data_IF_562571845639
#
_entry.id   IF_562571845639
#
_cell.length_a   1.000
_cell.length_b   1.000
_cell.length_c   1.000
_cell.angle_alpha   90.00
_cell.angle_beta   90.00
_cell.angle_gamma   90.00
#
_symmetry.space_group_name_H-M   'P 1'
#
loop_
_entity.id
_entity.type
_entity.pdbx_description
1 polymer ?
#
# COMPACT_ATOMS: atom_id res chain seq x y z
N UNK A 1 -8.34 2.28 -8.48
CA UNK A 1 -7.63 1.18 -8.75
C UNK A 1 -6.99 1.93 -7.00
N UNK A 2 -6.10 0.49 -6.58
CA UNK A 2 -5.37 1.39 -4.96
C UNK A 2 -4.68 2.24 -5.56
N UNK A 3 -3.97 2.64 -6.43
CA UNK A 3 -3.21 3.60 -6.66
C UNK A 3 -3.87 5.31 -6.66
N UNK A 4 -5.46 4.98 -6.95
CA UNK A 4 -6.33 6.00 -7.12
C UNK A 4 -7.09 6.61 -5.33
N UNK A 5 -7.10 6.03 -4.92
CA UNK A 5 -7.33 5.72 -3.37
C UNK A 5 -6.23 6.18 -3.09
N UNK A 6 -4.93 6.85 -3.05
CA UNK A 6 -4.05 7.01 -2.50
C UNK A 6 -3.64 8.78 -3.31
N UNK A 7 -4.55 9.26 -3.79
CA UNK A 7 -4.28 10.67 -4.48
C UNK A 7 -3.94 11.66 -3.99
N UNK A 8 -4.36 11.72 -2.67
CA UNK A 8 -4.40 12.77 -1.79
C UNK A 8 -3.29 12.76 -0.89
N UNK A 9 -2.54 11.17 -0.95
CA UNK A 9 -2.04 11.40 0.06
C UNK A 9 -0.36 11.45 -0.12
N UNK A 10 0.45 11.81 0.64
CA UNK A 10 1.87 11.68 0.10
C UNK A 10 2.72 10.12 -0.06
N UNK A 11 1.79 9.74 -0.72
CA UNK A 11 1.99 8.21 -0.94
C UNK A 11 2.64 7.98 -2.75
N UNK A 12 3.96 7.53 -2.56
CA UNK A 12 4.76 7.18 -4.19
C UNK A 12 4.40 5.99 -4.44
N UNK A 13 4.13 5.58 -5.84
CA UNK A 13 4.10 4.33 -6.14
C UNK A 13 5.64 3.80 -7.53
N UNK A 14 5.75 2.40 -7.17
CA UNK A 14 6.63 2.21 -8.03
C UNK A 14 5.95 0.81 -8.62
N UNK A 15 6.26 0.15 -10.10
CA UNK A 15 6.04 -1.22 -10.17
C UNK A 15 7.22 -1.80 -10.87
N UNK A 16 7.01 -3.01 -10.90
CA UNK A 16 8.20 -4.19 -10.95
C UNK A 16 7.26 -5.63 -11.52
N UNK A 17 7.45 -5.78 -12.38
CA UNK A 17 6.59 -6.89 -13.25
C UNK A 17 7.77 -8.41 -12.88
N UNK A 18 7.63 -9.35 -12.68
CA UNK A 18 8.34 -10.33 -12.80
C UNK A 18 8.16 -11.66 -13.58
N UNK A 19 8.89 -12.35 -14.23
CA UNK A 19 8.48 -13.90 -14.68
C UNK A 19 10.09 -14.36 -14.09
N UNK A 20 10.95 -15.33 -14.97
CA UNK A 20 12.02 -15.46 -15.13
C UNK A 20 13.20 -14.03 -15.81
N UNK A 21 11.98 -12.81 -16.35
CA UNK A 21 12.30 -11.78 -16.65
C UNK A 21 12.13 -10.70 -15.66
N UNK A 22 12.75 -9.61 -15.39
CA UNK A 22 12.47 -8.70 -14.62
C UNK A 22 11.42 -7.02 -15.22
N UNK A 23 10.58 -6.41 -15.21
CA UNK A 23 10.49 -5.00 -15.82
C UNK A 23 9.73 -4.42 -14.88
N UNK A 24 10.97 -3.02 -14.83
CA UNK A 24 10.38 -1.77 -13.84
C UNK A 24 9.50 -1.07 -15.39
N UNK A 25 7.96 -1.09 -14.56
CA UNK A 25 7.29 -0.26 -15.79
C UNK A 25 7.68 1.08 -15.34
N UNK A 26 7.38 1.32 -14.10
CA UNK A 26 7.90 3.00 -13.94
C UNK A 26 8.34 3.19 -12.37
N UNK A 27 9.61 4.01 -11.75
CA UNK A 27 10.25 4.08 -10.43
C UNK A 27 9.21 5.22 -9.62
N UNK A 28 9.53 5.11 -8.63
CA UNK A 28 9.17 6.28 -7.63
C UNK A 28 9.62 8.25 -8.17
N UNK A 29 10.37 8.02 -9.00
CA UNK A 29 10.68 8.86 -9.82
C UNK A 29 9.61 9.35 -11.10
N UNK A 30 9.47 7.99 -11.55
CA UNK A 30 8.28 7.99 -12.49
C UNK A 30 7.51 8.76 -12.27
N UNK A 31 6.76 7.99 -11.24
CA UNK A 31 5.43 8.51 -10.59
C UNK A 31 5.04 9.73 -10.27
N UNK A 32 6.66 10.25 -9.22
CA UNK A 32 6.36 11.41 -9.18
C UNK A 32 6.17 12.59 -10.64
N UNK A 33 6.86 12.48 -11.59
CA UNK A 33 6.88 13.33 -12.47
C UNK A 33 5.50 13.05 -13.14
N UNK A 34 4.98 11.99 -13.00
CA UNK A 34 3.29 11.90 -13.86
C UNK A 34 2.66 10.92 -12.75
N UNK A 35 1.70 11.91 -12.02
CA UNK A 35 0.80 11.06 -10.98
C UNK A 35 -0.28 10.62 -11.25
N UNK A 36 -0.49 10.00 -12.54
CA UNK A 36 -1.40 9.41 -13.62
C UNK A 36 -1.34 7.19 -13.28
N UNK A 37 -2.01 7.18 -12.37
CA UNK A 37 -2.02 5.42 -12.40
C UNK A 37 -2.25 4.82 -13.49
N UNK A 38 -3.89 5.29 -14.15
CA UNK A 38 -4.08 5.43 -15.67
C UNK A 38 -2.77 5.02 -16.84
N UNK A 39 -2.04 6.03 -17.09
CA UNK A 39 -1.55 6.38 -17.83
C UNK A 39 0.10 5.50 -17.44
N UNK A 40 0.40 5.09 -16.36
CA UNK A 40 1.11 4.77 -16.47
C UNK A 40 1.10 2.82 -16.25
N UNK A 41 0.09 2.61 -16.19
CA UNK A 41 -0.38 1.38 -15.83
C UNK A 41 -1.25 0.37 -17.87
N UNK A 42 -1.68 1.21 -18.47
CA UNK A 42 -2.18 1.04 -19.73
C UNK A 42 -1.45 0.59 -20.69
N UNK A 43 0.30 0.54 -20.43
CA UNK A 43 1.63 0.14 -22.07
C UNK A 43 1.89 -1.03 -21.25
N UNK A 44 1.18 -1.23 -19.90
CA UNK A 44 2.05 -2.51 -19.17
C UNK A 44 1.45 -4.05 -19.88
N UNK A 45 2.85 -5.05 -20.76
CA UNK A 45 1.94 -6.10 -20.69
C UNK A 45 2.99 -7.61 -20.39
N UNK A 46 2.21 -8.30 -20.37
CA UNK A 46 2.44 -9.90 -19.54
C UNK A 46 3.90 -9.64 -20.10
N UNK A 47 4.44 -10.25 -19.29
CA UNK A 47 5.66 -11.40 -18.94
C UNK A 47 5.57 -12.66 -19.17
N UNK A 48 5.93 -13.28 -20.21
CA UNK A 48 5.27 -14.85 -20.42
C UNK A 48 7.16 -15.39 -19.83
N UNK A 49 7.03 -16.76 -19.40
CA UNK A 49 7.74 -17.53 -18.60
C UNK A 49 7.25 -17.73 -17.19
N UNK A 50 8.72 -18.34 -16.47
CA UNK A 50 8.33 -18.75 -15.26
C UNK A 50 8.12 -17.76 -14.16
N UNK A 51 8.05 -18.50 -12.68
CA UNK A 51 7.59 -17.50 -11.81
C UNK A 51 9.21 -17.16 -10.31
N UNK A 52 9.98 -16.69 -10.72
CA UNK A 52 11.37 -15.74 -10.43
C UNK A 52 11.04 -14.84 -9.12
N UNK A 53 10.04 -15.50 -7.91
CA UNK A 53 9.62 -14.50 -7.00
C UNK A 53 10.96 -14.19 -6.17
N UNK A 54 11.46 -14.90 -5.20
CA UNK A 54 12.69 -14.52 -4.56
C UNK A 54 13.59 -13.85 -5.23
N UNK A 55 14.02 -13.63 -6.66
CA UNK A 55 15.47 -13.12 -7.24
C UNK A 55 14.12 -11.43 -7.50
N UNK A 56 12.68 -11.65 -7.49
CA UNK A 56 12.08 -10.31 -7.90
C UNK A 56 11.67 -9.72 -6.52
N UNK A 57 11.72 -10.11 -5.51
CA UNK A 57 11.86 -9.37 -3.99
C UNK A 57 13.15 -9.09 -3.81
N UNK A 58 14.46 -9.74 -4.11
CA UNK A 58 15.79 -9.05 -4.02
C UNK A 58 15.66 -7.94 -4.67
N UNK A 59 15.42 -7.96 -6.16
CA UNK A 59 15.46 -6.66 -6.94
C UNK A 59 14.68 -5.17 -6.38
N UNK A 60 13.42 -5.54 -6.20
CA UNK A 60 12.86 -4.70 -5.60
C UNK A 60 13.40 -3.99 -4.24
N UNK A 61 13.84 -4.86 -3.47
CA UNK A 61 14.69 -4.39 -2.11
C UNK A 61 15.52 -3.62 -2.51
N UNK A 62 16.20 -3.62 -3.60
CA UNK A 62 17.78 -3.46 -3.72
C UNK A 62 18.21 -2.13 -4.66
N UNK A 63 16.84 -1.60 -5.61
CA UNK A 63 16.87 -1.24 -6.70
C UNK A 63 15.62 0.11 -6.47
N UNK A 64 14.41 -0.64 -6.40
CA UNK A 64 12.92 0.09 -6.23
C UNK A 64 13.35 1.12 -4.97
N UNK A 65 13.35 0.24 -3.92
CA UNK A 65 13.94 1.47 -2.56
C UNK A 65 14.71 2.28 -2.39
N UNK A 66 15.90 2.22 -3.77
CA UNK A 66 16.81 2.88 -3.21
C UNK A 66 16.34 4.23 -4.17
N UNK A 67 17.38 5.50 -3.64
CA UNK A 67 17.11 6.76 -3.49
C UNK A 67 17.13 7.33 -5.28
N UNK A 68 18.08 6.71 -5.68
CA UNK A 68 18.47 6.99 -6.88
C UNK A 68 17.27 6.50 -7.98
N UNK A 69 16.20 5.92 -7.51
CA UNK A 69 14.65 5.90 -8.13
C UNK A 69 13.87 6.35 -7.65
N UNK A 70 14.01 7.44 -6.41
CA UNK A 70 13.08 8.06 -5.78
C UNK A 70 12.13 7.79 -4.64
N UNK A 71 12.77 6.60 -3.78
CA UNK A 71 12.31 6.03 -3.00
C UNK A 71 13.07 7.57 -1.62
N UNK A 72 12.14 7.40 -0.63
CA UNK A 72 12.45 8.28 0.66
C UNK A 72 13.14 7.62 1.90
N UNK A 73 13.92 7.85 2.23
CA UNK A 73 14.76 7.61 3.25
C UNK A 73 13.30 7.14 4.60
N UNK A 74 12.29 8.35 4.92
CA UNK A 74 12.30 8.86 6.17
C UNK A 74 10.80 8.08 5.89
N UNK A 75 10.60 7.43 4.66
CA UNK A 75 8.85 6.86 4.34
C UNK A 75 9.11 5.23 5.15
N UNK A 76 7.37 5.11 4.87
CA UNK A 76 7.04 3.76 5.22
C UNK A 76 7.43 3.13 3.53
N UNK A 77 8.25 1.55 3.78
CA UNK A 77 8.19 0.84 2.46
C UNK A 77 7.66 -0.12 2.57
N UNK A 78 6.71 -0.13 1.79
CA UNK A 78 5.43 -1.54 1.55
C UNK A 78 5.77 -1.48 0.32
N UNK A 79 5.80 -2.82 0.20
CA UNK A 79 6.35 -4.35 -1.16
C UNK A 79 4.36 -5.05 -0.95
N UNK A 80 3.50 -4.68 -1.91
CA UNK A 80 2.81 -5.70 -2.10
C UNK A 80 3.17 -6.45 -3.50
N UNK A 81 3.26 -8.15 -3.13
CA UNK A 81 3.27 -8.72 -4.30
C UNK A 81 2.14 -9.81 -4.52
N UNK A 82 1.92 -9.68 -5.76
CA UNK A 82 1.12 -10.45 -6.44
C UNK A 82 1.22 -11.33 -7.35
N UNK A 83 1.05 -12.46 -7.03
CA UNK A 83 1.41 -13.92 -7.75
C UNK A 83 -0.05 -14.98 -7.83
N UNK A 84 0.38 -15.62 -8.87
CA UNK A 84 -0.76 -16.69 -9.41
C UNK A 84 -0.45 -18.03 -9.46
N UNK A 85 1.15 -18.28 -9.32
CA UNK A 85 1.98 -19.10 -9.04
C UNK A 85 2.63 -19.60 -8.04
N UNK A 86 2.97 -20.63 -7.56
CA UNK A 86 4.65 -20.86 -6.78
C UNK A 86 5.67 -20.81 -7.76
N UNK A 87 6.88 -20.48 -6.89
CA UNK A 87 8.11 -20.32 -7.08
C UNK A 87 8.49 -21.19 -8.00
N UNK A 88 9.11 -21.10 -9.20
CA UNK A 88 9.61 -21.87 -9.90
C UNK A 88 10.57 -21.93 -10.92
N UNK A 89 12.00 -22.33 -11.06
CA UNK A 89 13.28 -22.33 -11.99
C UNK A 89 14.04 -21.12 -10.58
N UNK A 90 13.84 -20.48 -9.92
CA UNK A 90 14.15 -19.21 -9.01
C UNK A 90 15.67 -19.39 -8.40
N UNK A 91 16.66 -18.82 -8.93
CA UNK A 91 17.67 -19.50 -8.30
C UNK A 91 18.05 -18.83 -6.99
N UNK A 92 17.12 -18.41 -6.07
CA UNK A 92 17.14 -17.87 -5.32
C UNK A 92 16.19 -18.75 -4.28
N UNK A 93 16.29 -18.85 -3.19
CA UNK A 93 15.29 -18.99 -1.81
C UNK A 93 15.00 -17.99 -1.27
N UNK A 94 13.17 -18.10 -0.37
CA UNK A 94 13.40 -16.74 0.78
C UNK A 94 14.15 -16.67 1.68
N UNK A 95 14.83 -17.55 2.33
CA UNK A 95 15.51 -17.73 3.49
C UNK A 95 16.70 -16.67 3.04
N UNK A 96 17.01 -16.23 1.39
CA UNK A 96 18.43 -15.20 1.14
C UNK A 96 17.70 -13.92 0.79
N UNK A 97 16.49 -13.87 0.97
CA UNK A 97 16.21 -12.62 0.36
C UNK A 97 14.87 -11.41 1.61
N UNK A 98 14.01 -12.39 2.44
CA UNK A 98 13.56 -11.36 3.58
C UNK A 98 13.76 -11.15 4.20
N UNK A 99 15.20 -11.74 4.98
CA UNK A 99 16.04 -10.81 5.95
C UNK A 99 16.45 -9.83 5.84
N UNK A 100 16.93 -9.74 4.18
CA UNK A 100 17.24 -8.59 3.95
C UNK A 100 16.12 -7.37 3.88
N UNK A 101 14.77 -8.00 3.22
CA UNK A 101 13.63 -6.97 3.32
C UNK A 101 13.62 -6.37 4.62
N UNK A 102 13.37 -7.30 5.50
CA UNK A 102 13.47 -7.09 7.31
C UNK A 102 14.16 -6.05 7.69
N UNK A 103 15.68 -5.75 7.51
CA UNK A 103 16.97 -5.16 7.87
C UNK A 103 16.24 -3.51 7.09
N UNK A 104 15.75 -3.99 5.87
CA UNK A 104 15.39 -2.42 5.37
C UNK A 104 14.41 -1.76 6.23
N UNK A 105 13.32 -2.57 6.94
CA UNK A 105 12.44 -1.63 6.91
C UNK A 105 11.12 -2.64 6.30
N UNK A 106 11.48 -3.04 4.90
CA UNK A 106 9.92 -3.22 4.51
C UNK A 106 9.14 -4.28 4.90
N UNK A 107 7.97 -3.62 4.58
CA UNK A 107 6.44 -4.33 5.12
C UNK A 107 6.25 -5.07 3.59
N UNK A 108 5.87 -6.34 3.73
CA UNK A 108 5.43 -6.86 2.78
C UNK A 108 3.96 -7.58 3.08
N UNK A 109 3.25 -7.28 2.23
CA UNK A 109 1.58 -8.08 1.52
C UNK A 109 1.71 -8.77 0.47
N UNK A 110 1.34 -9.79 0.86
CA UNK A 110 1.09 -10.70 -0.24
C UNK A 110 -0.19 -11.05 -0.48
N UNK A 111 -0.67 -11.15 -2.43
CA UNK A 111 -2.15 -11.90 -2.76
C UNK A 111 -1.79 -12.96 -3.66
N UNK A 112 -2.12 -14.04 -3.18
CA UNK A 112 -2.31 -14.96 -3.84
C UNK A 112 -3.66 -15.02 -4.77
N UNK A 113 -3.44 -15.17 -6.34
CA UNK A 113 -4.62 -14.69 -6.96
C UNK A 113 -4.96 -16.74 -7.46
N UNK A 114 -6.32 -16.69 -7.47
CA UNK A 114 -6.50 -18.21 -8.06
C UNK A 114 -5.98 -19.86 -7.75
N UNK A 115 -6.38 -20.50 -8.17
CA UNK A 115 -6.38 -22.26 -6.98
C UNK A 115 -4.74 -22.65 -7.11
N UNK A 116 -3.50 -21.46 -7.35
CA UNK A 116 -2.28 -22.14 -7.17
C UNK A 116 -1.76 -21.99 -5.38
N UNK A 117 -2.87 -21.79 -4.72
CA UNK A 117 -2.90 -21.19 -3.36
C UNK A 117 -3.54 -22.02 -2.75
N UNK A 118 -4.06 -23.07 -2.88
CA UNK A 118 -5.08 -24.44 -2.26
C UNK A 118 -4.65 -25.16 -1.59
N UNK A 119 -3.21 -25.29 -1.66
CA UNK A 119 -2.20 -26.36 -0.94
C UNK A 119 -1.88 -26.24 -0.10
N UNK A 120 -1.26 -26.85 1.34
CA UNK A 120 -0.32 -26.34 2.30
C UNK A 120 0.93 -25.89 2.26
N UNK A 121 1.69 -26.54 1.12
CA UNK A 121 2.70 -25.89 0.91
C UNK A 121 2.90 -24.83 0.07
N UNK A 122 1.94 -24.59 -1.09
CA UNK A 122 2.08 -22.81 -1.20
C UNK A 122 1.13 -21.91 -0.66
N UNK A 123 0.91 -21.94 0.65
CA UNK A 123 -0.08 -21.38 1.61
C UNK A 123 1.25 -20.86 2.06
N UNK A 124 2.25 -22.07 2.82
CA UNK A 124 3.77 -21.55 3.67
C UNK A 124 4.59 -20.45 2.67
N UNK A 125 4.30 -21.07 1.27
CA UNK A 125 5.42 -19.66 0.49
C UNK A 125 4.78 -18.40 0.47
N UNK A 126 3.42 -18.19 0.55
CA UNK A 126 2.73 -16.60 1.01
C UNK A 126 3.16 -16.88 2.13
N UNK A 127 2.87 -17.31 2.79
CA UNK A 127 2.98 -16.69 4.49
C UNK A 127 5.16 -16.85 4.67
N UNK A 128 5.65 -17.43 4.17
CA UNK A 128 6.99 -16.82 4.29
C UNK A 128 7.31 -15.70 3.41
N UNK A 129 6.58 -15.16 2.68
CA UNK A 129 6.75 -14.01 1.71
C UNK A 129 6.25 -12.21 2.48
N UNK A 130 5.24 -12.86 3.22
CA UNK A 130 4.50 -11.71 3.69
C UNK A 130 5.01 -11.16 5.26
N UNK A 131 5.18 -10.12 5.54
CA UNK A 131 5.32 -9.95 6.82
C UNK A 131 4.28 -10.02 8.28
N UNK A 132 4.74 -10.69 9.35
CA UNK A 132 3.89 -10.92 10.53
C UNK A 132 2.97 -9.80 10.91
N UNK A 133 2.01 -10.34 11.83
CA UNK A 133 1.23 -11.69 11.53
C UNK A 133 0.49 -11.93 9.85
N UNK A 134 0.74 -13.26 9.94
CA UNK A 134 -0.03 -13.29 8.48
C UNK A 134 -1.31 -13.34 8.39
N UNK A 135 -2.39 -13.07 9.06
CA UNK A 135 -4.34 -12.90 9.41
C UNK A 135 -3.97 -11.15 8.85
N UNK A 136 -3.18 -10.69 8.35
CA UNK A 136 -2.83 -8.95 8.62
C UNK A 136 -2.38 -8.95 6.88
N UNK A 137 -1.20 -9.59 6.32
CA UNK A 137 -0.42 -9.38 5.22
C UNK A 137 -0.49 -10.49 4.02
N UNK A 138 -1.40 -11.66 4.58
CA UNK A 138 -1.37 -12.63 3.78
C UNK A 138 -3.02 -12.39 3.25
N UNK A 139 -3.52 -12.24 1.86
CA UNK A 139 -4.79 -12.55 1.21
C UNK A 139 -4.55 -13.55 0.05
N UNK A 140 -5.67 -13.87 0.07
CA UNK A 140 -6.40 -15.08 -1.14
C UNK A 140 -7.45 -14.72 -1.75
N UNK A 141 -7.53 -14.41 -3.22
CA UNK A 141 -8.65 -14.22 -3.96
C UNK A 141 -8.66 -15.24 -5.00
N UNK A 142 -9.54 -16.07 -4.78
CA UNK A 142 -10.13 -17.10 -6.23
C UNK A 142 -9.73 -16.23 -7.81
N UNK A 143 -9.89 -14.87 -7.86
CA UNK A 143 -9.68 -14.44 -9.07
C UNK A 143 -9.43 -12.54 -8.65
N UNK A 144 -9.33 -12.40 -10.05
CA UNK A 144 -8.74 -11.12 -10.28
C UNK A 144 -9.55 -10.08 -9.98
N UNK A 145 -11.02 -10.25 -10.05
CA UNK A 145 -12.52 -9.29 -9.63
C UNK A 145 -12.02 -9.49 -8.00
N UNK A 146 -12.02 -10.22 -7.51
CA UNK A 146 -11.91 -10.65 -5.79
C UNK A 146 -11.10 -9.70 -5.40
N UNK A 147 -10.14 -8.84 -5.94
CA UNK A 147 -9.14 -7.81 -5.63
C UNK A 147 -9.60 -7.01 -5.14
N UNK A 148 -11.26 -6.45 -5.80
CA UNK A 148 -11.53 -5.45 -5.46
C UNK A 148 -12.03 -5.12 -3.75
N UNK A 149 -12.45 -6.51 -3.63
CA UNK A 149 -12.39 -6.64 -1.96
C UNK A 149 -11.39 -6.18 -1.45
N UNK A 150 -10.00 -6.78 -1.72
CA UNK A 150 -9.23 -6.54 -1.08
C UNK A 150 -8.08 -4.86 -1.23
N UNK A 151 -8.73 -4.30 -2.24
CA UNK A 151 -8.21 -2.99 -2.08
C UNK A 151 -8.55 -2.10 -0.95
N UNK A 152 -9.78 -2.27 -0.50
CA UNK A 152 -10.55 -1.49 0.42
C UNK A 152 -9.57 -2.04 1.67
N UNK A 153 -9.64 -3.05 2.06
CA UNK A 153 -8.71 -3.80 3.33
C UNK A 153 -7.07 -3.51 3.21
N UNK A 154 -7.10 -3.62 2.20
CA UNK A 154 -5.18 -3.14 1.71
C UNK A 154 -5.05 -2.04 2.06
N UNK A 155 -6.24 -0.56 1.57
CA UNK A 155 -6.32 1.03 1.89
C UNK A 155 -6.65 0.98 3.35
N UNK A 156 -7.27 0.60 4.41
CA UNK A 156 -7.71 0.56 5.70
C UNK A 156 -6.12 -0.08 6.38
N UNK A 157 -5.49 -0.45 6.09
CA UNK A 157 -4.58 -0.98 6.78
C UNK A 157 -3.56 -0.44 6.58
N UNK A 158 -2.85 0.19 5.28
CA UNK A 158 -1.93 1.18 4.65
C UNK A 158 -2.44 2.47 5.06
N UNK A 159 -3.31 2.85 5.77
CA UNK A 159 -3.48 4.04 6.20
C UNK A 159 -3.24 3.93 7.81
N UNK A 160 -3.32 2.57 8.39
CA UNK A 160 -3.46 2.47 9.96
C UNK A 160 -2.07 2.19 10.33
N UNK A 161 -0.90 1.89 9.15
CA UNK A 161 0.16 2.06 9.55
C UNK A 161 1.15 3.23 9.70
N UNK A 162 0.32 4.30 8.57
CA UNK A 162 0.59 5.77 8.51
C UNK A 162 -0.02 6.42 10.03
N UNK A 163 -0.81 5.77 10.37
CA UNK A 163 -1.60 5.93 11.66
C UNK A 163 -0.94 6.14 12.85
N UNK A 164 -0.24 4.81 12.94
CA UNK A 164 0.25 4.38 14.58
C UNK A 164 1.78 4.74 14.34
N UNK A 165 2.65 5.12 13.31
CA UNK A 165 3.86 5.48 13.22
C UNK A 165 4.56 6.82 14.44
N UNK A 166 4.53 6.66 15.69
CA UNK A 166 5.33 7.65 16.44
C UNK A 166 6.48 7.69 16.20
N UNK A 167 7.08 8.69 15.11
CA UNK A 167 8.05 9.28 14.37
C UNK A 167 7.98 9.59 13.43
N UNK A 168 6.73 9.50 12.24
CA UNK A 168 6.83 9.85 11.08
C UNK A 168 6.51 11.74 10.89
N UNK A 169 6.50 11.92 10.20
CA UNK A 169 6.73 13.43 9.96
C UNK A 169 5.85 14.12 8.75
N UNK A 170 4.92 12.69 8.87
CA UNK A 170 3.34 13.10 7.81
C UNK A 170 2.49 13.24 9.19
N UNK A 171 1.99 14.37 9.55
CA UNK A 171 0.95 14.49 10.69
C UNK A 171 -0.49 14.06 9.45
N UNK A 172 -1.55 12.99 10.04
CA UNK A 172 -2.62 13.09 9.32
C UNK A 172 -3.38 14.60 9.22
N UNK A 173 -4.28 15.12 8.70
CA UNK A 173 -4.85 16.55 8.74
C UNK A 173 -6.36 15.84 8.64
N UNK A 174 -7.03 15.68 8.18
CA UNK A 174 -8.22 14.84 7.95
C UNK A 174 -8.48 13.12 7.46
N UNK A 175 -7.71 12.55 7.25
CA UNK A 175 -8.08 11.01 6.71
C UNK A 175 -8.56 10.26 7.61
N UNK A 176 -8.38 10.27 8.24
CA UNK A 176 -9.22 9.93 9.72
C UNK A 176 -9.88 10.47 10.76
N UNK A 177 -10.55 11.89 9.94
CA UNK A 177 -11.17 12.64 10.79
C UNK A 177 -12.59 11.96 11.39
N UNK A 178 -13.26 11.14 11.18
CA UNK A 178 -14.30 10.65 11.79
C UNK A 178 -15.27 11.64 11.80
N UNK A 179 -15.38 12.76 10.84
CA UNK A 179 -16.69 13.93 11.28
C UNK A 179 -17.68 12.94 11.14
N UNK A 180 -18.66 13.76 12.13
CA UNK A 180 -20.63 13.62 12.51
C UNK A 180 -20.00 12.99 13.91
N UNK A 181 -19.10 12.20 14.18
CA UNK A 181 -19.02 11.08 15.43
C UNK A 181 -19.93 11.91 16.77
N UNK A 182 -19.93 13.37 16.68
CA UNK A 182 -20.21 14.30 17.39
C UNK A 182 -21.21 15.68 17.20
N UNK A 183 -22.33 15.85 16.96
CA UNK A 183 -23.01 17.04 16.26
C UNK A 183 -23.56 17.81 17.21
N UNK A 184 -23.56 19.22 17.11
CA UNK A 184 -24.62 20.48 17.14
C UNK A 184 -24.97 21.64 16.83
N UNK A 185 -26.02 21.73 16.60
CA UNK A 185 -26.14 23.26 15.99
C UNK A 185 -26.31 24.57 16.37
N UNK A 186 -25.47 25.00 15.96
CA UNK A 186 -25.15 27.01 16.26
C UNK A 186 -25.92 27.69 15.47
N UNK A 187 -26.02 29.02 15.71
CA UNK A 187 -26.62 30.10 15.09
C UNK A 187 -25.63 30.58 14.13
N UNK A 188 -24.56 29.40 13.58
CA UNK A 188 -24.18 29.36 12.48
C UNK A 188 -23.67 28.68 11.60
N UNK A 189 -24.59 27.79 11.96
CA UNK A 189 -24.29 26.06 11.32
C UNK A 189 -24.39 24.80 11.89
N UNK A 190 -24.55 23.97 11.45
CA UNK A 190 -23.81 22.38 11.94
C UNK A 190 -22.50 22.53 12.02
N UNK A 191 -22.23 22.30 13.51
CA UNK A 191 -20.87 21.69 14.61
C UNK A 191 -20.30 20.39 14.15
N UNK A 192 -19.94 20.06 13.17
CA UNK A 192 -19.57 18.21 13.41
C UNK A 192 -18.18 17.99 14.34
N UNK A 193 -18.29 17.35 14.92
CA UNK A 193 -16.79 16.74 15.66
C UNK A 193 -16.19 15.97 14.90
N UNK A 194 -14.88 15.84 14.55
CA UNK A 194 -13.87 15.05 14.14
C UNK A 194 -12.85 14.65 14.74
N UNK A 195 -13.28 14.10 15.33
CA UNK A 195 -12.27 13.09 16.65
C UNK A 195 -10.51 12.74 16.24
N UNK A 196 -10.97 12.06 14.83
CA UNK A 196 -9.59 11.70 14.08
C UNK A 196 -8.28 12.75 13.15
N UNK A 197 -8.82 13.91 13.43
CA UNK A 197 -8.19 14.75 12.54
C UNK A 197 -7.03 15.23 13.18
N UNK A 198 -5.98 15.50 12.80
CA UNK A 198 -4.59 15.90 13.35
C UNK A 198 -3.79 14.59 13.99
N UNK A 199 -3.20 13.71 14.10
CA UNK A 199 -3.39 12.27 14.46
C UNK A 199 -3.91 12.13 16.03
N UNK A 200 -5.23 12.09 16.21
CA UNK A 200 -6.55 12.56 17.29
C UNK A 200 -6.21 13.45 18.04
N UNK A 201 -5.43 14.68 17.23
CA UNK A 201 -6.17 15.97 18.16
C UNK A 201 -7.08 16.41 18.60
N UNK A 202 -8.04 16.11 17.14
CA UNK A 202 -9.66 16.25 17.03
C UNK A 202 -9.93 17.56 16.92
N UNK A 203 -11.03 18.18 17.18
CA UNK A 203 -11.57 19.31 16.30
C UNK A 203 -12.79 19.12 15.61
N UNK A 204 -13.64 19.87 14.89
CA UNK A 204 -14.76 20.08 14.69
C UNK A 204 -14.83 20.96 13.38
N UNK A 205 -15.70 20.27 12.41
CA UNK A 205 -16.09 21.25 11.28
C UNK A 205 -17.38 22.00 11.21
N UNK A 206 -17.52 23.59 11.21
CA UNK A 206 -18.47 24.39 11.52
C UNK A 206 -18.71 24.53 9.86
N UNK A 207 -19.98 23.92 9.36
CA UNK A 207 -20.73 24.48 7.88
C UNK A 207 -21.59 25.35 7.98
N UNK A 208 -20.64 26.65 7.77
CA UNK A 208 -21.49 27.90 7.94
C UNK A 208 -21.80 28.34 6.19
N UNK A 209 -23.14 27.97 6.02
CA UNK A 209 -24.00 28.10 4.52
C UNK A 209 -23.34 27.26 3.49
N UNK A 210 -23.99 27.08 2.34
CA UNK A 210 -23.96 25.89 1.40
C UNK A 210 -22.73 25.36 1.24
N UNK A 211 -21.27 26.77 0.87
CA UNK A 211 -20.30 25.64 0.71
C UNK A 211 -18.92 26.32 1.65
N UNK A 212 -19.04 26.96 2.81
CA UNK A 212 -18.24 27.44 3.58
C UNK A 212 -17.93 26.47 4.87
N UNK A 213 -17.09 25.34 4.59
CA UNK A 213 -16.63 25.21 5.99
C UNK A 213 -15.56 25.38 6.52
N UNK A 214 -15.75 25.16 8.06
CA UNK A 214 -14.51 26.02 8.61
C UNK A 214 -13.67 24.99 9.43
N UNK A 215 -12.89 24.65 10.11
CA UNK A 215 -12.05 23.60 10.75
C UNK A 215 -11.73 24.30 12.37
N UNK A 216 -11.81 23.95 13.27
CA UNK A 216 -11.88 24.49 14.69
C UNK A 216 -11.17 23.69 15.45
N UNK A 217 -9.78 23.97 16.04
CA UNK A 217 -9.03 22.76 16.62
C UNK A 217 -8.22 23.75 17.72
N UNK A 218 -8.23 23.15 18.91
CA UNK A 218 -7.46 23.72 20.01
C UNK A 218 -5.69 23.91 19.57
#
# INVERSE_FOLDING_TARGET
>A
TVMSQFQKSRTLFSLMQYSEEFQTHFTFNDFKRNPSPASLVRPITQLLGRTHTATGIRKVVRELFHSRNGARENALKILVVITDGEKFGDPLDYKDVIPEADRKGVIRYVIGVGDAFISDKSLKELDTIASKPRGDHVFQVNNFEALKTIQNQLQEKIFAIEGTHTGSTSSFEHEMSQEGISAVFTSDGPLLGAVGSFDWAGGAFLHTSQDKVTFINT
#
